data_IF_602211574184
#
_entry.id   IF_602211574184
#
_cell.length_a   1.000
_cell.length_b   1.000
_cell.length_c   1.000
_cell.angle_alpha   90.00
_cell.angle_beta   90.00
_cell.angle_gamma   90.00
#
_symmetry.space_group_name_H-M   'P 1'
#
loop_
_entity.id
_entity.type
_entity.pdbx_description
1 polymer ?
#
# COMPACT_ATOMS: atom_id res chain seq x y z
N UNK A 1 -7.06 -39.73 10.83
CA UNK A 1 -7.82 -39.99 10.21
C UNK A 1 -9.16 -40.05 10.86
N UNK A 2 -10.03 -39.36 10.76
CA UNK A 2 -11.54 -39.49 11.60
C UNK A 2 -12.54 -38.61 10.38
N UNK A 3 -13.05 -39.43 9.82
CA UNK A 3 -13.96 -38.78 8.28
C UNK A 3 -15.16 -38.37 9.64
N UNK A 4 -15.27 -36.52 8.20
CA UNK A 4 -16.28 -35.70 8.63
C UNK A 4 -16.11 -34.03 7.82
N UNK A 5 -15.47 -34.60 6.46
CA UNK A 5 -15.85 -33.07 5.83
C UNK A 5 -17.24 -32.67 5.88
N UNK A 6 -16.88 -31.61 6.17
CA UNK A 6 -18.20 -30.22 6.35
C UNK A 6 -16.83 -29.58 6.28
N UNK A 7 -16.41 -28.77 5.03
CA UNK A 7 -17.04 -27.74 4.04
C UNK A 7 -16.95 -26.14 4.46
N UNK A 8 -16.07 -25.94 3.81
CA UNK A 8 -15.78 -24.80 3.57
C UNK A 8 -16.29 -23.59 3.02
N UNK A 9 -17.59 -23.35 4.41
CA UNK A 9 -19.00 -22.54 3.66
C UNK A 9 -19.07 -21.10 4.68
N UNK A 10 -17.78 -20.76 5.50
CA UNK A 10 -18.20 -20.02 6.72
C UNK A 10 -17.13 -19.29 6.98
N UNK A 11 -15.74 -18.96 6.19
CA UNK A 11 -14.84 -18.35 6.85
C UNK A 11 -14.77 -16.41 6.59
N UNK A 12 -16.70 -16.34 6.94
CA UNK A 12 -16.49 -14.49 7.07
C UNK A 12 -15.61 -13.79 7.82
N UNK A 13 -15.31 -14.46 9.17
CA UNK A 13 -14.41 -14.30 10.02
C UNK A 13 -12.96 -14.07 9.46
N UNK A 14 -12.06 -14.73 8.84
CA UNK A 14 -10.86 -14.54 8.22
C UNK A 14 -10.86 -13.78 7.39
N UNK A 15 -10.93 -13.22 6.16
CA UNK A 15 -11.07 -11.57 5.41
C UNK A 15 -11.82 -10.57 6.44
N UNK A 16 -12.75 -10.44 7.63
CA UNK A 16 -13.12 -9.28 8.53
C UNK A 16 -11.84 -9.11 9.48
N UNK A 17 -10.83 -10.42 10.25
CA UNK A 17 -9.87 -10.33 10.31
C UNK A 17 -8.21 -9.94 9.81
N UNK A 18 -8.39 -10.18 8.62
CA UNK A 18 -7.72 -9.92 7.74
C UNK A 18 -7.85 -8.07 7.15
N UNK A 19 -8.90 -7.73 7.28
CA UNK A 19 -9.18 -6.78 7.06
C UNK A 19 -8.77 -5.49 7.82
N UNK A 20 -9.12 -5.68 9.52
CA UNK A 20 -8.52 -5.37 10.74
C UNK A 20 -7.25 -5.35 10.86
N UNK A 21 -6.70 -6.98 10.40
CA UNK A 21 -4.77 -6.79 10.07
C UNK A 21 -4.76 -6.01 9.08
N UNK A 22 -3.38 -5.22 9.44
CA UNK A 22 -2.29 -4.41 8.55
C UNK A 22 -1.69 -5.35 7.72
N UNK A 23 -1.42 -4.84 6.27
CA UNK A 23 -1.20 -6.19 5.43
C UNK A 23 0.32 -6.60 5.55
N UNK A 24 1.18 -5.66 6.09
CA UNK A 24 2.33 -5.76 6.52
C UNK A 24 2.11 -7.09 7.60
N UNK A 25 1.69 -6.76 8.72
CA UNK A 25 1.32 -7.71 9.74
C UNK A 25 0.76 -9.30 9.08
N UNK A 26 -0.17 -9.14 8.44
CA UNK A 26 -0.38 -10.55 7.79
C UNK A 26 0.41 -11.39 6.94
N UNK A 27 0.96 -10.76 6.25
CA UNK A 27 2.54 -11.22 5.45
C UNK A 27 3.73 -11.58 6.20
N UNK A 28 3.98 -11.00 7.32
CA UNK A 28 4.94 -11.27 8.12
C UNK A 28 4.46 -12.74 8.73
N UNK A 29 2.99 -13.20 9.13
CA UNK A 29 2.70 -14.23 9.63
C UNK A 29 2.88 -15.24 8.61
N UNK A 30 3.33 -15.50 7.18
CA UNK A 30 3.44 -16.65 6.38
C UNK A 30 4.81 -17.45 6.12
N UNK A 31 4.51 -18.30 5.86
CA UNK A 31 5.89 -19.12 5.91
C UNK A 31 6.90 -18.30 4.81
N UNK A 32 7.77 -18.40 5.12
CA UNK A 32 9.05 -18.01 3.94
C UNK A 32 9.20 -16.38 3.98
N UNK A 33 7.70 -15.63 4.47
CA UNK A 33 7.84 -13.94 4.22
C UNK A 33 8.80 -13.39 5.30
N UNK A 34 9.14 -12.72 5.05
CA UNK A 34 10.09 -11.34 5.83
C UNK A 34 9.33 -10.27 5.83
N UNK A 35 8.90 -9.13 6.41
CA UNK A 35 8.91 -7.76 6.31
C UNK A 35 9.66 -6.93 7.62
N UNK A 36 10.29 -6.30 6.78
CA UNK A 36 11.17 -5.22 7.16
C UNK A 36 10.75 -4.23 7.32
N UNK A 37 10.94 -3.26 8.43
CA UNK A 37 11.07 -1.70 8.65
C UNK A 37 12.02 -0.68 8.20
N UNK A 38 11.29 -0.29 6.62
CA UNK A 38 12.51 0.42 5.97
C UNK A 38 11.97 1.96 6.13
N UNK A 39 10.80 2.40 6.91
CA UNK A 39 10.54 3.74 7.07
C UNK A 39 11.51 4.47 8.08
N UNK A 40 12.38 5.36 7.53
CA UNK A 40 13.39 6.35 7.90
C UNK A 40 12.56 7.60 8.22
N UNK A 41 12.97 8.21 8.87
CA UNK A 41 12.59 9.75 9.88
C UNK A 41 12.93 10.89 9.05
N UNK A 42 12.47 10.31 7.64
CA UNK A 42 13.15 11.49 6.30
C UNK A 42 12.01 12.45 6.36
N UNK A 43 12.44 13.95 6.22
CA UNK A 43 11.63 15.25 6.12
C UNK A 43 11.69 15.84 4.84
N UNK A 44 10.88 16.30 4.12
CA UNK A 44 10.68 17.78 3.43
C UNK A 44 10.34 18.87 3.98
N UNK A 45 11.49 19.63 3.78
CA UNK A 45 11.09 20.96 4.66
C UNK A 45 10.27 22.06 3.79
N UNK A 46 9.95 22.82 4.32
CA UNK A 46 8.80 23.81 4.03
C UNK A 46 9.73 24.49 2.55
N UNK A 47 10.99 24.42 2.39
CA UNK A 47 11.59 24.74 1.40
C UNK A 47 11.66 24.15 0.21
N UNK A 48 11.15 22.73 0.45
CA UNK A 48 11.40 21.65 -0.48
C UNK A 48 12.79 20.51 -0.59
N UNK A 49 13.74 21.46 0.28
CA UNK A 49 14.56 20.61 0.75
C UNK A 49 14.26 18.71 1.56
N UNK A 50 15.22 17.92 1.07
CA UNK A 50 15.21 16.58 1.50
C UNK A 50 15.67 16.29 2.46
N UNK A 51 15.92 16.28 3.88
CA UNK A 51 16.71 15.74 4.99
C UNK A 51 16.22 14.06 5.09
N UNK A 52 17.27 13.63 4.56
CA UNK A 52 17.46 11.91 4.71
C UNK A 52 17.27 11.34 6.13
N UNK A 53 16.60 10.77 6.59
CA UNK A 53 16.45 10.33 7.90
C UNK A 53 17.70 8.67 8.06
N UNK A 54 18.21 8.86 9.45
CA UNK A 54 18.73 7.65 9.63
C UNK A 54 18.31 6.86 10.74
N UNK A 55 16.76 7.34 11.32
CA UNK A 55 16.52 6.84 12.19
C UNK A 55 15.54 6.33 11.51
N UNK A 56 15.09 4.52 11.67
CA UNK A 56 13.54 3.90 11.98
C UNK A 56 12.47 4.66 12.81
N UNK A 57 11.38 4.95 12.39
CA UNK A 57 10.22 5.18 12.74
C UNK A 57 9.70 4.05 13.96
N UNK A 58 8.60 4.10 14.63
CA UNK A 58 8.39 3.42 15.39
C UNK A 58 6.98 3.42 15.29
N UNK A 59 6.37 3.69 14.51
CA UNK A 59 5.22 3.43 13.65
C UNK A 59 5.52 3.67 12.16
N UNK A 60 6.06 2.50 11.71
CA UNK A 60 6.03 2.31 10.11
C UNK A 60 4.98 2.70 9.32
N UNK A 61 5.23 2.96 7.93
CA UNK A 61 4.10 3.06 6.97
C UNK A 61 4.67 3.03 5.40
N UNK A 62 6.29 2.06 5.98
CA UNK A 62 6.74 1.97 4.87
C UNK A 62 7.36 0.41 4.89
N UNK A 63 7.63 -1.23 4.17
CA UNK A 63 8.48 -2.26 4.66
C UNK A 63 9.12 -2.69 3.15
N UNK A 64 9.75 -3.09 3.25
CA UNK A 64 10.29 -4.34 2.30
C UNK A 64 9.84 -5.35 2.38
N UNK A 65 9.67 -6.44 1.47
CA UNK A 65 8.86 -8.35 1.49
C UNK A 65 9.96 -8.84 1.00
N UNK A 66 10.75 -9.54 1.60
CA UNK A 66 11.53 -10.29 1.24
C UNK A 66 10.62 -11.96 1.06
N UNK A 67 10.87 -12.93 0.33
CA UNK A 67 10.79 -14.17 0.05
C UNK A 67 11.88 -15.40 -0.24
N UNK A 68 11.93 -15.96 0.66
CA UNK A 68 13.11 -16.91 0.76
C UNK A 68 14.23 -16.46 1.13
N UNK A 69 14.33 -15.21 1.25
CA UNK A 69 15.44 -14.11 1.65
C UNK A 69 15.71 -13.54 -0.36
N UNK A 70 15.31 -13.23 -0.87
CA UNK A 70 15.21 -12.74 -2.03
C UNK A 70 13.73 -11.34 -1.56
N UNK A 71 14.18 -10.24 -1.90
CA UNK A 71 13.07 -9.01 -1.76
C UNK A 71 12.58 -9.24 -2.92
N UNK A 72 11.14 -9.41 -2.88
CA UNK A 72 9.90 -9.24 -4.24
C UNK A 72 9.08 -8.08 -4.13
N UNK A 73 9.33 -7.65 -2.86
CA UNK A 73 8.36 -6.30 -2.96
C UNK A 73 8.34 -5.10 -1.89
N UNK A 74 7.78 -4.02 -1.73
CA UNK A 74 7.39 -2.89 -1.03
C UNK A 74 6.63 -3.06 -0.75
N UNK A 75 5.64 -2.30 0.68
CA UNK A 75 4.52 -1.62 1.04
C UNK A 75 4.67 -0.36 1.45
N UNK A 76 3.53 0.56 1.19
CA UNK A 76 3.69 1.84 1.76
C UNK A 76 2.32 2.29 1.90
N UNK A 77 2.06 2.99 3.15
CA UNK A 77 1.07 3.46 3.14
C UNK A 77 0.76 4.91 3.67
N UNK A 78 0.02 5.37 3.41
CA UNK A 78 -0.38 6.85 4.14
C UNK A 78 0.98 7.80 3.35
N UNK A 79 1.72 8.63 4.45
CA UNK A 79 2.66 9.32 4.11
C UNK A 79 3.83 8.39 3.88
N UNK A 80 3.95 7.29 3.54
CA UNK A 80 4.99 6.22 3.33
C UNK A 80 5.72 6.46 2.03
N UNK A 81 4.62 6.61 1.25
CA UNK A 81 4.74 6.48 0.12
C UNK A 81 5.55 7.76 -0.64
N UNK A 82 5.45 8.72 0.03
CA UNK A 82 5.77 10.41 -0.73
C UNK A 82 7.17 10.12 0.45
N UNK A 83 7.31 9.60 1.47
CA UNK A 83 8.57 9.53 1.66
C UNK A 83 9.44 8.53 1.43
N UNK A 84 8.98 7.13 0.61
CA UNK A 84 9.58 7.09 -0.65
C UNK A 84 9.94 7.89 -1.92
N UNK A 85 9.16 8.40 -2.55
CA UNK A 85 9.33 9.29 -3.78
C UNK A 85 10.26 10.64 -3.02
N UNK A 86 10.45 10.81 -1.57
CA UNK A 86 11.35 12.32 -1.13
C UNK A 86 12.75 11.52 -1.38
N UNK A 87 12.83 10.37 -1.28
CA UNK A 87 14.16 9.48 -0.98
C UNK A 87 14.88 9.04 -2.52
N UNK A 88 14.26 9.50 -3.54
CA UNK A 88 14.45 8.66 -4.62
C UNK A 88 15.18 10.52 -5.35
N UNK A 89 16.33 10.16 -5.68
CA UNK A 89 17.52 11.29 -6.19
C UNK A 89 16.65 11.41 -7.92
N UNK A 90 16.52 12.95 -8.07
CA UNK A 90 15.99 13.57 -9.45
C UNK A 90 14.65 13.40 -9.38
N UNK A 91 13.39 13.00 -8.17
CA UNK A 91 12.19 12.59 -8.38
C UNK A 91 11.87 13.83 -7.27
N UNK A 92 10.74 14.53 -8.04
CA UNK A 92 9.64 15.20 -6.98
C UNK A 92 7.93 15.47 -7.45
N UNK A 93 7.81 14.86 -6.62
CA UNK A 93 6.21 14.45 -6.89
C UNK A 93 5.35 15.96 -6.54
N UNK A 94 6.08 16.97 -5.80
CA UNK A 94 5.26 18.26 -6.01
C UNK A 94 5.19 19.10 -7.39
N UNK A 95 5.85 18.22 -8.21
CA UNK A 95 5.55 18.74 -9.78
C UNK A 95 4.72 18.29 -10.60
N UNK A 96 4.04 17.26 -9.75
CA UNK A 96 3.43 16.02 -10.49
C UNK A 96 1.97 16.35 -10.37
N UNK A 97 1.76 16.31 -9.01
CA UNK A 97 0.30 16.25 -8.06
C UNK A 97 0.78 17.97 -7.45
N UNK A 98 -0.68 18.06 -7.40
CA UNK A 98 -1.09 19.38 -6.28
C UNK A 98 -1.24 19.17 -4.69
N UNK A 99 -1.28 18.06 -5.03
CA UNK A 99 -1.69 17.30 -3.14
C UNK A 99 -1.78 16.00 -3.27
N UNK A 100 -0.92 15.64 -2.22
CA UNK A 100 -0.99 14.40 -1.58
C UNK A 100 -2.12 13.32 -1.59
N UNK A 101 -2.19 12.45 -2.52
CA UNK A 101 -3.71 11.09 -2.71
C UNK A 101 -2.45 10.56 -1.47
N UNK A 102 -3.26 10.02 -0.02
CA UNK A 102 -2.47 9.03 0.30
C UNK A 102 -3.09 7.60 0.06
N UNK A 103 -2.43 6.75 -0.61
CA UNK A 103 -3.34 5.27 -0.02
C UNK A 103 -3.76 4.55 1.00
N UNK A 104 -4.67 3.67 1.29
CA UNK A 104 -4.70 2.59 2.59
C UNK A 104 -3.64 2.06 2.13
N UNK A 105 -3.01 1.50 1.41
CA UNK A 105 -2.03 0.37 0.59
C UNK A 105 -1.22 0.63 -0.45
N UNK A 106 -0.23 0.29 -0.69
CA UNK A 106 0.48 0.47 -1.71
C UNK A 106 1.50 -0.51 -1.58
N UNK A 107 1.53 -1.52 -2.75
CA UNK A 107 2.68 -2.33 -2.76
C UNK A 107 3.14 -2.56 -4.52
N UNK A 108 4.29 -2.02 -4.08
CA UNK A 108 5.18 -2.59 -5.27
C UNK A 108 5.75 -3.58 -5.19
N UNK A 109 5.54 -4.67 -6.56
CA UNK A 109 5.93 -6.07 -6.98
C UNK A 109 7.18 -6.09 -7.72
N UNK A 110 8.30 -5.92 -7.49
CA UNK A 110 9.50 -6.07 -8.31
C UNK A 110 9.68 -6.83 -9.88
N UNK A 111 9.26 -8.02 -9.37
CA UNK A 111 9.54 -8.76 -10.89
C UNK A 111 8.22 -8.43 -11.70
N UNK A 112 7.35 -7.31 -11.87
CA UNK A 112 6.01 -7.17 -12.64
C UNK A 112 6.42 -5.60 -12.88
N UNK A 113 7.12 -5.08 -12.04
CA UNK A 113 7.59 -3.16 -11.99
C UNK A 113 6.45 -2.86 -11.73
N UNK A 114 5.29 -3.17 -11.21
CA UNK A 114 4.50 -2.55 -11.13
C UNK A 114 4.09 -2.40 -9.56
N UNK A 115 3.32 -1.28 -9.16
CA UNK A 115 2.42 -0.83 -7.92
C UNK A 115 0.74 -1.32 -7.62
N UNK A 116 0.62 -1.74 -7.21
CA UNK A 116 -0.82 -2.36 -6.87
C UNK A 116 -1.22 -0.87 -5.91
N UNK A 117 -2.34 -0.11 -5.94
CA UNK A 117 -3.12 0.63 -5.19
C UNK A 117 -4.63 -0.24 -4.79
N UNK A 118 -4.10 -0.30 -3.33
CA UNK A 118 -5.16 -0.49 -2.56
C UNK A 118 -6.07 -0.01 -1.76
N UNK A 119 -7.06 0.57 -1.91
CA UNK A 119 -7.99 1.50 -1.16
C UNK A 119 -9.04 0.34 -0.44
N UNK A 120 -9.09 0.61 0.85
CA UNK A 120 -10.57 -0.28 1.88
C UNK A 120 -11.61 0.39 1.86
N UNK A 121 -12.89 0.34 1.64
CA UNK A 121 -14.34 0.53 1.57
C UNK A 121 -14.87 -0.49 2.90
N UNK A 122 -15.56 0.29 3.89
CA UNK A 122 -15.92 -0.71 4.41
C UNK A 122 -17.98 0.20 4.32
N UNK A 123 -18.72 -0.97 3.56
CA UNK A 123 -20.67 0.04 3.47
C UNK A 123 -21.24 0.05 4.36
N UNK A 124 -20.93 1.28 5.72
CA UNK A 124 -21.26 1.41 6.78
C UNK A 124 -22.70 2.30 6.50
N UNK A 125 -22.44 3.41 5.31
CA UNK A 125 -23.42 4.21 5.30
C UNK A 125 -23.85 4.29 3.70
N UNK A 126 -25.46 4.52 3.39
CA UNK A 126 -26.08 4.46 2.58
C UNK A 126 -25.53 5.56 1.47
N UNK A 127 -24.39 6.39 1.08
CA UNK A 127 -23.87 7.07 0.05
C UNK A 127 -23.35 6.08 -1.02
N UNK A 128 -24.17 6.55 -2.62
CA UNK A 128 -24.05 5.02 -3.61
C UNK A 128 -22.72 4.73 -3.72
N UNK A 129 -22.48 3.59 -4.20
CA UNK A 129 -21.43 2.95 -4.72
C UNK A 129 -21.16 3.88 -5.98
N UNK A 130 -21.80 4.79 -6.96
CA UNK A 130 -21.58 5.17 -7.77
C UNK A 130 -20.63 6.82 -7.81
N UNK A 131 -20.77 6.85 -6.48
CA UNK A 131 -20.28 8.37 -6.03
C UNK A 131 -18.68 7.99 -5.60
N UNK A 132 -18.41 6.54 -5.09
CA UNK A 132 -17.08 6.03 -4.92
C UNK A 132 -16.62 5.22 -6.11
N UNK A 133 -17.39 4.90 -6.94
CA UNK A 133 -16.11 4.65 -8.75
C UNK A 133 -16.27 6.02 -8.92
N UNK A 134 -17.44 6.75 -9.49
CA UNK A 134 -17.03 8.25 -9.93
C UNK A 134 -15.10 8.60 -9.50
N UNK A 135 -14.85 8.42 -8.56
CA UNK A 135 -13.52 9.21 -7.99
C UNK A 135 -12.38 8.23 -8.29
N UNK A 136 -12.27 7.26 -8.59
CA UNK A 136 -11.87 5.85 -8.37
C UNK A 136 -10.49 6.35 -10.04
N UNK A 137 -11.52 6.70 -11.25
CA UNK A 137 -10.40 7.29 -12.70
C UNK A 137 -9.41 7.93 -12.45
N UNK A 138 -9.76 9.16 -11.55
CA UNK A 138 -9.39 10.27 -11.38
C UNK A 138 -8.35 9.88 -10.17
N UNK A 139 -8.22 8.81 -9.51
CA UNK A 139 -7.29 8.28 -8.58
C UNK A 139 -6.38 7.46 -9.16
N UNK A 140 -6.89 7.41 -10.16
CA UNK A 140 -5.82 5.90 -10.37
C UNK A 140 -4.62 7.13 -11.82
N UNK A 141 -5.39 7.77 -12.31
CA UNK A 141 -4.41 9.29 -13.20
C UNK A 141 -3.58 9.38 -12.66
N UNK A 142 -3.75 9.87 -11.59
CA UNK A 142 -2.95 10.48 -10.48
C UNK A 142 -2.03 9.64 -10.23
N UNK A 143 -2.30 8.46 -9.69
CA UNK A 143 -1.09 7.51 -9.38
C UNK A 143 -0.59 6.74 -10.25
N UNK A 144 -1.06 6.98 -11.74
CA UNK A 144 0.06 6.71 -13.05
C UNK A 144 0.44 7.93 -13.31
N UNK A 145 0.55 9.02 -13.20
CA UNK A 145 1.48 10.15 -13.05
C UNK A 145 2.81 9.99 -11.75
N UNK A 146 2.44 9.62 -10.85
CA UNK A 146 3.41 9.88 -10.11
C UNK A 146 4.62 8.57 -10.05
N UNK A 147 4.11 7.67 -10.91
CA UNK A 147 4.82 6.45 -10.80
C UNK A 147 5.16 5.95 -12.55
N UNK A 148 4.62 6.88 -13.60
CA UNK A 148 5.16 7.22 -15.06
C UNK A 148 6.83 7.43 -14.69
N UNK A 149 6.99 8.40 -14.52
CA UNK A 149 8.38 8.87 -14.71
C UNK A 149 9.72 7.62 -14.09
N UNK A 150 9.00 7.12 -12.55
CA UNK A 150 9.58 5.96 -12.82
C UNK A 150 9.81 4.63 -12.93
N UNK A 151 9.25 4.52 -14.44
CA UNK A 151 8.90 3.90 -15.40
C UNK A 151 8.37 2.46 -14.63
N UNK A 152 7.27 2.69 -13.60
CA UNK A 152 6.03 1.55 -12.56
C UNK A 152 4.90 1.96 -13.58
N UNK A 153 4.20 0.57 -13.43
CA UNK A 153 2.81 0.44 -13.79
C UNK A 153 2.39 0.47 -12.13
N UNK A 154 1.30 1.15 -12.70
CA UNK A 154 -0.38 1.09 -11.53
C UNK A 154 -1.22 0.43 -12.20
N UNK A 155 -1.76 -0.73 -11.16
CA UNK A 155 -2.75 -0.89 -10.92
C UNK A 155 -3.60 -0.50 -9.85
N UNK A 156 -4.99 -0.07 -10.00
CA UNK A 156 -5.69 0.18 -8.70
C UNK A 156 -6.95 -0.43 -8.39
N UNK A 157 -6.56 -1.19 -6.77
CA UNK A 157 -8.14 -2.04 -6.62
C UNK A 157 -9.12 -1.30 -5.55
N UNK A 158 -10.26 -1.58 -5.55
CA UNK A 158 -11.29 -1.41 -4.25
C UNK A 158 -10.62 -3.11 -3.40
N UNK A 159 -11.01 -2.79 -2.32
CA UNK A 159 -11.26 -4.17 -0.84
C UNK A 159 -12.51 -3.40 -0.57
N UNK A 160 -13.58 -3.88 -1.13
CA UNK A 160 -14.85 -3.61 -0.55
C UNK A 160 -15.53 -4.72 0.51
N UNK A 161 -15.81 -4.23 1.76
CA UNK A 161 -16.41 -5.18 2.80
C UNK A 161 -17.50 -4.74 2.68
N UNK A 162 -18.41 -5.88 3.36
CA UNK A 162 -19.92 -5.60 3.80
C UNK A 162 -19.51 -5.44 5.11
N UNK A 163 -20.21 -4.42 5.78
CA UNK A 163 -20.55 -4.34 7.53
C UNK A 163 -21.48 -5.49 7.75
#
# INVERSE_FOLDING_TARGET
MIKGSVGGANTKTGLEFELKTDFPTFLGKQSGYRIENIDYNTIRRKTGEIVKGTKLRTKPLRWRISFLDEEVGQIFQKEGLYRYFDEIDGYDYTKIVSAKLLPDEAIFVINKNTVYIVEKKTQSDGGSVDEKLQTCDFKLKQYKKLFSPLNKEVFYCYLLDKA
#
